data_IF_230423074181
#
_entry.id   IF_230423074181
#
_cell.length_a   1.000
_cell.length_b   1.000
_cell.length_c   1.000
_cell.angle_alpha   90.00
_cell.angle_beta   90.00
_cell.angle_gamma   90.00
#
_symmetry.space_group_name_H-M   'P 1'
#
loop_
_entity.id
_entity.type
_entity.pdbx_description
1 polymer ?
#
# COMPACT_ATOMS: atom_id res chain seq x y z
N UNK A 1 24.66 -5.25 -5.23
CA UNK A 1 23.45 -5.54 -4.93
C UNK A 1 22.92 -6.42 -5.32
N UNK A 2 22.45 -7.89 -4.55
CA UNK A 2 21.78 -9.01 -5.32
C UNK A 2 20.35 -8.63 -5.77
N UNK A 3 20.27 -10.10 -6.43
CA UNK A 3 18.59 -9.79 -7.07
C UNK A 3 17.38 -9.65 -5.97
N UNK A 4 17.39 -10.47 -4.64
CA UNK A 4 16.62 -9.95 -3.67
C UNK A 4 16.12 -8.68 -3.16
N UNK A 5 17.71 -8.29 -3.01
CA UNK A 5 17.92 -7.26 -2.29
C UNK A 5 17.02 -6.01 -3.35
N UNK A 6 17.23 -6.25 -4.69
CA UNK A 6 16.44 -5.32 -5.92
C UNK A 6 15.12 -5.23 -5.66
N UNK A 7 14.56 -6.37 -5.75
CA UNK A 7 13.15 -7.02 -5.35
C UNK A 7 12.74 -6.07 -4.31
N UNK A 8 13.50 -6.06 -3.07
CA UNK A 8 12.51 -5.44 -1.85
C UNK A 8 13.22 -3.98 -1.76
N UNK A 9 13.77 -3.62 -2.46
CA UNK A 9 14.29 -1.99 -2.79
C UNK A 9 13.00 -1.39 -3.70
N UNK A 10 12.90 -2.25 -4.70
CA UNK A 10 11.68 -1.89 -5.64
C UNK A 10 10.41 -1.89 -5.27
N UNK A 11 9.65 -2.80 -4.52
CA UNK A 11 8.44 -2.82 -4.03
C UNK A 11 8.32 -2.03 -2.96
N UNK A 12 9.49 -1.77 -2.12
CA UNK A 12 9.55 -0.63 -0.95
C UNK A 12 9.69 0.60 -2.09
N UNK A 13 10.07 1.12 -2.53
CA UNK A 13 10.34 2.22 -3.42
C UNK A 13 8.92 2.03 -4.10
N UNK A 14 7.65 1.34 -4.78
CA UNK A 14 6.88 1.61 -5.40
C UNK A 14 5.72 1.60 -4.36
N UNK A 15 5.91 0.99 -3.49
CA UNK A 15 4.92 1.17 -2.64
C UNK A 15 4.74 2.42 -1.82
N UNK A 16 5.87 2.88 -1.37
CA UNK A 16 6.06 4.18 -0.90
C UNK A 16 6.03 5.51 -1.90
N UNK A 17 6.11 5.16 -2.94
CA UNK A 17 5.92 6.23 -4.28
C UNK A 17 4.02 5.89 -3.87
N UNK A 18 3.60 4.95 -4.58
CA UNK A 18 2.10 4.96 -4.45
C UNK A 18 1.10 5.64 -3.56
N UNK A 19 1.78 4.98 -2.29
CA UNK A 19 1.10 5.55 -0.96
C UNK A 19 1.32 7.15 -0.82
N UNK A 20 2.61 7.36 -1.43
CA UNK A 20 2.54 9.44 -1.16
C UNK A 20 1.59 9.73 -1.99
N UNK A 21 1.07 9.45 -3.22
CA UNK A 21 0.13 9.49 -4.39
C UNK A 21 -1.10 9.56 -3.73
N UNK A 22 -1.63 8.11 -2.78
CA UNK A 22 -2.96 8.17 -2.23
C UNK A 22 -3.19 9.17 -1.18
N UNK A 23 -2.81 10.26 -0.16
CA UNK A 23 -2.71 11.09 0.04
C UNK A 23 -3.88 12.41 -0.94
N UNK A 24 -3.81 12.42 -2.35
CA UNK A 24 -4.70 13.10 -2.75
C UNK A 24 -5.90 12.85 -3.52
N UNK A 25 -6.02 11.16 -3.21
CA UNK A 25 -7.20 10.29 -3.86
C UNK A 25 -8.58 9.83 -2.89
N UNK A 26 -8.10 10.07 -2.06
CA UNK A 26 -9.24 10.08 -0.57
C UNK A 26 -8.53 8.45 -0.08
N UNK A 27 -9.06 7.78 1.13
CA UNK A 27 -8.68 6.86 2.19
C UNK A 27 -8.38 5.33 1.33
N UNK A 28 -9.49 5.12 1.14
CA UNK A 28 -10.07 4.14 0.89
C UNK A 28 -9.54 3.14 -0.35
N UNK A 29 -9.92 3.68 -1.40
CA UNK A 29 -9.68 3.83 -2.91
C UNK A 29 -8.41 3.83 -3.26
N UNK A 30 -8.07 5.14 -2.81
CA UNK A 30 -6.25 5.45 -3.03
C UNK A 30 -5.15 4.21 -2.55
N UNK A 31 -5.65 3.90 -1.53
CA UNK A 31 -5.08 2.84 -0.86
C UNK A 31 -5.02 1.67 -1.84
N UNK A 32 -6.22 1.37 -2.05
CA UNK A 32 -6.72 -0.20 -3.05
C UNK A 32 -5.77 0.25 -3.81
N UNK A 33 -5.63 1.18 -4.52
CA UNK A 33 -4.92 1.18 -6.06
C UNK A 33 -3.34 1.38 -5.76
N UNK A 34 -2.59 1.84 -4.59
CA UNK A 34 -1.41 1.84 -4.33
C UNK A 34 -0.97 0.43 -4.06
N UNK A 35 -1.69 0.01 -3.37
CA UNK A 35 -1.42 -1.56 -3.25
C UNK A 35 -1.55 -2.34 -4.21
N UNK A 36 -2.50 -2.01 -5.11
CA UNK A 36 -2.48 -2.88 -6.29
C UNK A 36 -1.26 -2.83 -7.20
N UNK A 37 -0.38 -1.99 -7.59
CA UNK A 37 0.45 -1.62 -8.56
C UNK A 37 1.64 -2.12 -7.86
N UNK A 38 1.92 -2.20 -6.33
CA UNK A 38 3.05 -2.60 -5.77
C UNK A 38 2.80 -3.97 -5.40
N UNK A 39 1.85 -4.79 -5.32
CA UNK A 39 1.60 -6.33 -5.39
C UNK A 39 1.75 -6.85 -6.40
N UNK A 40 1.61 -6.58 -7.92
CA UNK A 40 1.83 -6.44 -9.11
C UNK A 40 2.71 -6.66 -9.44
N UNK A 41 3.72 -5.46 -9.30
CA UNK A 41 5.38 -5.11 -9.70
C UNK A 41 5.71 -5.57 -8.66
N UNK A 42 5.56 -6.69 -7.49
CA UNK A 42 6.25 -7.46 -6.69
C UNK A 42 6.11 -8.37 -7.39
N UNK A 43 4.98 -9.19 -7.80
CA UNK A 43 4.88 -10.56 -8.37
C UNK A 43 5.19 -11.00 -9.74
N UNK A 44 5.93 -9.55 -10.53
CA UNK A 44 6.72 -9.60 -11.95
C UNK A 44 8.15 -9.86 -11.62
N UNK A 45 8.55 -8.97 -10.28
CA UNK A 45 9.66 -8.55 -9.81
C UNK A 45 10.60 -9.68 -9.77
N UNK A 46 9.48 -10.86 -8.92
CA UNK A 46 9.70 -12.51 -8.22
C UNK A 46 10.07 -13.03 -9.67
N UNK A 47 9.37 -12.79 -10.53
CA UNK A 47 9.58 -13.62 -11.85
C UNK A 47 9.11 -15.16 -11.52
N UNK A 48 8.58 -15.85 -11.00
CA UNK A 48 8.33 -17.04 -10.14
C UNK A 48 6.93 -17.10 -11.39
N UNK A 49 7.09 -18.16 -12.37
CA UNK A 49 6.03 -18.49 -13.30
C UNK A 49 4.51 -19.16 -12.38
N UNK A 50 4.80 -19.67 -11.00
CA UNK A 50 3.41 -19.79 -10.77
C UNK A 50 2.93 -19.05 -9.76
N UNK A 51 3.45 -17.81 -9.23
CA UNK A 51 3.05 -16.33 -8.96
C UNK A 51 2.55 -15.81 -10.01
N UNK A 52 3.10 -15.45 -11.05
CA UNK A 52 2.46 -14.68 -12.23
C UNK A 52 1.32 -15.32 -13.11
N UNK A 53 0.81 -16.39 -12.70
CA UNK A 53 -0.67 -16.88 -13.29
C UNK A 53 -1.24 -16.47 -12.55
N UNK A 54 -1.18 -16.34 -10.77
CA UNK A 54 -2.34 -16.08 -10.25
C UNK A 54 -1.80 -14.37 -10.01
N UNK A 55 -1.06 -13.74 -10.95
CA UNK A 55 -0.25 -12.52 -9.81
C UNK A 55 -1.51 -11.27 -9.82
N UNK A 56 -2.63 -11.25 -10.72
CA UNK A 56 -3.20 -10.06 -11.05
C UNK A 56 -4.65 -10.59 -9.79
N UNK A 57 -4.43 -11.75 -9.37
CA UNK A 57 -5.81 -11.51 -8.63
C UNK A 57 -5.05 -12.23 -7.28
N UNK A 58 -3.74 -12.13 -6.92
CA UNK A 58 -3.02 -12.11 -5.68
C UNK A 58 -3.17 -10.38 -5.62
N UNK A 59 -2.57 -9.47 -6.67
CA UNK A 59 -2.67 -8.14 -6.45
C UNK A 59 -4.08 -7.54 -6.22
N UNK A 60 -5.08 -7.86 -6.84
CA UNK A 60 -6.47 -7.65 -6.59
C UNK A 60 -6.98 -8.25 -4.81
N UNK A 61 -6.11 -8.92 -4.36
CA UNK A 61 -6.69 -9.49 -2.93
C UNK A 61 -5.91 -8.35 -2.15
N UNK A 62 -4.46 -8.01 -2.79
CA UNK A 62 -3.44 -6.79 -1.94
C UNK A 62 -3.94 -5.46 -1.64
N UNK A 63 -4.98 -5.56 -3.33
CA UNK A 63 -5.77 -3.65 -3.27
C UNK A 63 -6.96 -3.72 -2.07
N UNK A 64 -7.40 -4.82 -1.95
CA UNK A 64 -8.51 -5.11 -1.41
C UNK A 64 -8.07 -4.43 0.22
N UNK A 65 -6.89 -5.48 0.24
CA UNK A 65 -6.79 -5.33 1.77
C UNK A 65 -5.80 -4.13 2.27
N UNK A 66 -5.57 -3.40 1.12
CA UNK A 66 -4.62 -2.08 1.60
C UNK A 66 -5.82 -0.75 1.47
N UNK A 67 -6.72 -1.29 0.83
CA UNK A 67 -7.90 -0.35 0.75
C UNK A 67 -9.00 -0.57 1.84
N UNK A 68 -9.23 -1.61 2.79
CA UNK A 68 -9.64 -2.01 3.74
C UNK A 68 -9.41 -1.26 4.90
N UNK A 69 -7.88 -1.07 4.95
CA UNK A 69 -6.98 -0.35 6.10
C UNK A 69 -7.53 1.54 5.61
N UNK A 70 -8.18 1.69 4.56
CA UNK A 70 -8.59 3.40 4.30
C UNK A 70 -9.55 3.63 5.33
N UNK A 71 -10.56 2.86 5.70
CA UNK A 71 -11.95 3.52 6.68
C UNK A 71 -11.05 3.41 8.15
N UNK A 72 -9.41 3.47 8.48
CA UNK A 72 -9.17 3.79 9.88
C UNK A 72 -9.00 5.23 9.80
N UNK A 73 -9.33 6.39 10.59
CA UNK A 73 -8.88 7.86 11.02
C UNK A 73 -7.72 7.44 12.25
N UNK A 74 -6.82 8.16 11.50
CA UNK A 74 -5.54 8.49 12.16
C UNK A 74 -5.48 9.84 12.37
N UNK A 75 -5.42 11.12 11.72
CA UNK A 75 -5.50 12.62 11.82
C UNK A 75 -5.18 13.12 13.48
N UNK A 76 -5.93 12.54 14.61
CA UNK A 76 -6.05 12.91 15.79
C UNK A 76 -4.29 12.10 16.19
N UNK A 77 -4.38 11.21 16.08
CA UNK A 77 -3.16 10.30 16.30
C UNK A 77 -1.75 10.56 15.93
N UNK A 78 -1.95 11.17 14.73
CA UNK A 78 -0.31 12.16 14.00
C UNK A 78 -0.55 13.28 15.37
N UNK A 79 -1.64 13.91 15.43
CA UNK A 79 -1.48 15.23 16.57
C UNK A 79 -0.95 15.01 18.27
N UNK A 80 -1.39 13.70 18.46
CA UNK A 80 -0.86 12.98 19.74
C UNK A 80 0.76 12.81 19.57
N UNK A 81 1.73 12.51 18.59
CA UNK A 81 2.67 12.30 18.29
C UNK A 81 3.38 13.54 18.19
N UNK A 82 2.72 14.70 18.28
CA UNK A 82 3.03 16.21 17.99
C UNK A 82 3.53 16.84 19.55
N UNK A 83 3.34 16.15 20.52
CA UNK A 83 2.98 16.52 21.80
C UNK A 83 4.44 16.56 22.30
N UNK A 84 4.72 17.67 23.43
CA UNK A 84 5.58 17.83 24.25
C UNK A 84 6.09 16.63 25.52
N UNK A 85 4.52 15.78 25.61
CA UNK A 85 4.24 15.10 26.71
C UNK A 85 4.89 13.56 26.04
N UNK A 86 6.10 13.19 26.78
CA UNK A 86 6.81 12.14 26.49
C UNK A 86 5.36 10.79 26.15
N UNK A 87 4.38 10.98 27.15
CA UNK A 87 3.60 9.63 27.43
C UNK A 87 2.85 9.87 26.40
N UNK A 88 1.92 10.56 26.29
CA UNK A 88 1.05 11.08 24.79
C UNK A 88 2.16 11.57 23.28
N UNK A 89 3.24 11.50 23.34
CA UNK A 89 3.86 11.54 22.09
C UNK A 89 3.76 10.10 21.89
N UNK A 90 4.47 9.02 22.96
CA UNK A 90 4.97 7.13 22.44
C UNK A 90 3.33 7.02 22.64
N UNK A 91 2.43 7.35 22.71
CA UNK A 91 1.17 6.90 22.62
C UNK A 91 0.61 6.97 21.26
N UNK A 92 0.88 8.39 20.65
CA UNK A 92 0.43 8.94 19.54
C UNK A 92 1.38 7.87 18.21
N UNK A 93 3.15 7.80 18.64
CA UNK A 93 3.49 7.08 18.13
C UNK A 93 3.04 5.84 17.51
N UNK A 94 2.91 5.02 18.93
CA UNK A 94 2.66 3.57 19.23
C UNK A 94 1.39 3.09 18.39
N UNK A 95 0.19 3.77 18.90
CA UNK A 95 -1.08 3.88 17.76
C UNK A 95 -1.16 4.29 15.98
N UNK A 96 -0.21 4.88 16.34
CA UNK A 96 0.19 5.22 14.42
C UNK A 96 0.92 3.70 14.27
N UNK A 97 1.77 3.08 14.87
CA UNK A 97 2.20 1.85 14.79
C UNK A 97 1.63 0.81 14.53
N UNK A 98 0.45 0.65 15.21
CA UNK A 98 -0.69 0.00 15.18
C UNK A 98 -1.75 0.42 13.93
N UNK A 99 -1.80 1.36 13.78
CA UNK A 99 -3.16 1.32 12.58
C UNK A 99 -1.97 1.25 11.35
N UNK A 100 -0.96 1.71 10.98
CA UNK A 100 0.08 0.99 10.06
C UNK A 100 0.20 -0.24 9.35
N UNK A 101 0.75 -0.73 11.01
CA UNK A 101 0.43 -2.47 10.98
C UNK A 101 -1.19 -3.21 10.65
N UNK A 102 -1.99 -2.47 11.01
CA UNK A 102 -3.44 -3.18 10.38
C UNK A 102 -3.25 -2.94 9.09
N UNK A 103 -2.93 -1.72 8.17
CA UNK A 103 -2.54 -1.53 6.83
C UNK A 103 -1.80 -2.68 6.06
N UNK A 104 -0.60 -2.99 6.77
CA UNK A 104 -0.10 -3.95 6.14
C UNK A 104 -0.13 -5.55 6.30
N UNK A 105 -0.86 -5.75 7.64
CA UNK A 105 -1.26 -6.59 8.06
C UNK A 105 -2.67 -7.13 6.82
N UNK A 106 -3.79 -6.42 6.37
CA UNK A 106 -4.47 -6.61 5.92
C UNK A 106 -3.87 -6.98 4.09
N UNK A 107 -2.87 -6.12 3.83
CA UNK A 107 -3.08 -5.65 2.62
C UNK A 107 -1.75 -7.17 2.35
N UNK A 108 -0.77 -6.95 2.68
CA UNK A 108 0.18 -8.10 2.90
C UNK A 108 -0.66 -9.45 2.84
N UNK A 109 -1.53 -9.82 3.85
CA UNK A 109 -2.06 -10.70 4.49
C UNK A 109 -3.21 -11.47 3.14
N UNK A 110 -3.62 -10.41 2.53
CA UNK A 110 -4.50 -10.75 1.46
C UNK A 110 -3.63 -11.31 0.09
N UNK A 111 -2.60 -10.29 -0.07
CA UNK A 111 -1.78 -10.63 -1.33
C UNK A 111 -1.24 -11.87 -1.09
N UNK A 112 -0.43 -12.42 0.37
CA UNK A 112 0.05 -13.42 0.56
C UNK A 112 -0.88 -14.86 0.40
N UNK A 113 -2.14 -14.31 0.50
CA UNK A 113 -3.20 -16.19 0.33
C UNK A 113 -3.54 -15.56 -0.87
N UNK A 114 -3.33 -15.16 -1.88
CA UNK A 114 -3.23 -14.81 -3.07
C UNK A 114 -2.09 -15.37 -4.34
N UNK A 115 -1.01 -15.59 -3.13
CA UNK A 115 -0.06 -16.32 -3.62
C UNK A 115 0.14 -17.85 -3.36
N UNK A 116 -0.23 -18.03 -2.22
CA UNK A 116 -0.58 -19.16 -1.80
C UNK A 116 -1.01 -20.61 -3.25
N UNK A 117 -2.08 -20.14 -4.02
CA UNK A 117 -3.21 -20.19 -4.22
C UNK A 117 -1.66 -20.59 -5.61
N UNK A 118 -1.11 -20.12 -5.70
CA UNK A 118 0.24 -20.21 -7.22
C UNK A 118 1.29 -21.28 -6.36
N UNK A 119 1.80 -21.08 -5.43
CA UNK A 119 2.40 -21.82 -4.59
C UNK A 119 2.33 -23.46 -4.18
N UNK A 120 0.79 -23.71 -3.61
CA UNK A 120 0.51 -24.69 -2.95
C UNK A 120 -0.16 -26.05 -4.07
N UNK A 121 -0.76 -24.80 -4.93
CA UNK A 121 -1.70 -25.60 -5.70
C UNK A 121 -3.25 -25.49 -4.91
N UNK A 122 -3.51 -25.21 -3.86
CA UNK A 122 -4.85 -25.18 -2.72
C UNK A 122 -5.14 -23.81 -3.30
N UNK A 123 -6.88 -24.18 -3.42
CA UNK A 123 -7.21 -22.99 -3.65
C UNK A 123 -8.01 -22.15 -2.11
N UNK A 124 -7.61 -21.31 -1.95
CA UNK A 124 -8.27 -20.61 -0.44
C UNK A 124 -9.87 -20.23 -0.93
N UNK A 125 -10.27 -20.62 0.15
CA UNK A 125 -11.89 -20.76 0.74
C UNK A 125 -12.17 -19.69 0.81
N UNK A 126 -12.30 -18.19 0.19
CA UNK A 126 -12.51 -17.43 0.07
C UNK A 126 -13.76 -16.66 0.64
N UNK A 127 -15.07 -17.51 0.37
CA UNK A 127 -16.07 -16.74 0.69
C UNK A 127 -16.32 -17.31 2.44
N UNK A 128 -15.20 -18.47 3.00
CA UNK A 128 -15.33 -18.62 4.49
C UNK A 128 -14.41 -17.59 5.05
N UNK A 129 -13.75 -17.06 4.52
CA UNK A 129 -12.19 -16.02 4.53
C UNK A 129 -13.05 -14.98 5.05
N UNK A 130 -13.79 -13.95 4.04
CA UNK A 130 -14.88 -13.06 4.05
C UNK A 130 -15.72 -13.30 5.49
N UNK A 131 -16.06 -14.76 5.36
CA UNK A 131 -17.36 -14.36 6.56
C UNK A 131 -16.49 -14.38 7.77
N UNK A 132 -15.61 -15.24 8.07
CA UNK A 132 -14.61 -15.59 9.16
C UNK A 132 -14.20 -13.82 9.61
N UNK A 133 -13.45 -13.40 8.59
CA UNK A 133 -13.35 -11.73 8.91
C UNK A 133 -14.17 -10.37 8.95
N UNK A 134 -15.16 -10.85 8.57
CA UNK A 134 -16.38 -9.93 8.84
C UNK A 134 -17.02 -10.47 10.42
N UNK A 135 -17.30 -11.25 10.70
CA UNK A 135 -17.55 -11.53 11.95
C UNK A 135 -16.17 -11.73 12.80
N UNK A 136 -14.89 -11.24 12.64
CA UNK A 136 -13.86 -11.29 13.72
C UNK A 136 -14.03 -9.42 13.54
N UNK A 137 -13.93 -8.92 12.64
CA UNK A 137 -14.40 -7.62 12.60
C UNK A 137 -15.72 -7.32 13.67
N UNK A 138 -16.57 -8.02 13.34
CA UNK A 138 -18.15 -7.24 14.27
C UNK A 138 -17.42 -7.66 15.98
N UNK A 139 -17.35 -8.78 15.92
CA UNK A 139 -16.85 -9.46 17.60
C UNK A 139 -16.07 -8.33 17.97
N UNK A 140 -14.96 -8.16 17.44
CA UNK A 140 -13.58 -7.60 17.57
C UNK A 140 -14.18 -6.10 18.32
N UNK A 141 -15.41 -5.22 17.15
CA UNK A 141 -15.65 -3.82 17.11
C UNK A 141 -16.50 -4.41 18.35
N UNK A 142 -17.21 -5.09 18.38
CA UNK A 142 -18.07 -4.66 19.87
C UNK A 142 -17.44 -4.54 21.08
N UNK A 143 -16.48 -5.71 21.39
CA UNK A 143 -16.04 -6.21 22.71
C UNK A 143 -15.29 -4.84 23.35
N UNK A 144 -14.34 -4.68 22.36
CA UNK A 144 -13.04 -3.63 22.20
C UNK A 144 -13.47 -2.31 22.05
N UNK A 145 -14.69 -1.86 21.37
CA UNK A 145 -14.36 -0.39 21.26
C UNK A 145 -15.91 -0.10 21.73
N UNK A 146 -17.32 -1.01 21.55
CA UNK A 146 -17.91 -0.47 22.42
C UNK A 146 -18.11 -0.86 23.73
N UNK A 147 -18.00 -1.93 24.22
CA UNK A 147 -18.50 -2.70 25.37
C UNK A 147 -17.37 -2.09 26.66
N UNK A 148 -15.73 -2.61 26.13
CA UNK A 148 -14.73 -2.01 26.95
C UNK A 148 -14.46 -0.55 26.65
N UNK A 149 -14.72 0.56 25.92
CA UNK A 149 -14.58 1.66 25.73
C UNK A 149 -13.09 1.79 25.72
N UNK A 150 -12.07 1.21 24.24
CA UNK A 150 -11.14 1.42 24.39
C UNK A 150 -11.06 2.27 22.68
N UNK A 151 -10.95 3.50 22.96
CA UNK A 151 -11.11 4.49 21.81
C UNK A 151 -9.73 4.74 21.88
N UNK A 152 -9.74 4.98 20.79
CA UNK A 152 -7.93 5.28 19.89
C UNK A 152 -7.84 6.70 19.39
N UNK A 153 -9.60 7.10 18.56
CA UNK A 153 -9.29 8.13 17.22
C UNK A 153 -10.22 9.31 17.75
N UNK A 154 -11.15 9.44 19.40
CA UNK A 154 -12.41 10.16 19.31
C UNK A 154 -12.01 11.43 19.25
N UNK A 155 -12.79 12.39 18.89
CA UNK A 155 -14.61 11.97 18.44
C UNK A 155 -14.44 11.29 16.97
N UNK A 156 -13.26 10.76 16.27
CA UNK A 156 -13.64 10.05 14.38
C UNK A 156 -13.79 9.00 15.09
N UNK A 157 -14.06 8.15 13.78
CA UNK A 157 -14.31 6.63 14.00
C UNK A 157 -13.08 5.89 14.38
N UNK A 158 -13.57 4.30 15.36
CA UNK A 158 -13.12 3.55 15.83
C UNK A 158 -12.67 2.18 14.74
N UNK A 159 -12.20 3.07 13.31
CA UNK A 159 -12.88 1.97 12.33
C UNK A 159 -11.55 0.74 12.63
N UNK A 160 -10.48 1.35 13.13
CA UNK A 160 -9.08 0.24 13.45
C UNK A 160 -9.57 -1.15 14.26
N UNK A 161 -10.97 -0.94 15.18
CA UNK A 161 -11.40 -1.98 15.85
C UNK A 161 -11.78 -3.02 14.80
N UNK A 162 -12.52 -2.95 13.79
CA UNK A 162 -12.83 -3.44 12.60
C UNK A 162 -12.08 -4.12 11.88
N UNK A 163 -11.04 -3.17 11.41
CA UNK A 163 -9.66 -3.90 10.59
C UNK A 163 -8.80 -4.81 11.54
N UNK A 164 -9.04 -4.40 12.90
CA UNK A 164 -8.18 -5.33 14.01
C UNK A 164 -8.75 -6.63 13.81
N UNK A 165 -10.19 -6.85 14.07
CA UNK A 165 -11.15 -7.88 14.59
C UNK A 165 -10.78 -9.15 12.90
N UNK A 166 -11.03 -7.95 11.91
CA UNK A 166 -10.68 -8.65 10.35
C UNK A 166 -9.15 -9.68 10.10
N UNK A 167 -8.32 -8.73 10.60
CA UNK A 167 -6.99 -9.28 10.72
C UNK A 167 -6.76 -10.50 11.69
N UNK A 168 -7.15 -10.50 12.57
CA UNK A 168 -6.85 -11.51 13.63
C UNK A 168 -7.23 -12.94 12.99
N UNK A 169 -8.76 -12.74 12.73
CA UNK A 169 -9.68 -13.57 12.00
C UNK A 169 -8.66 -14.33 10.58
N UNK A 170 -8.22 -13.65 9.55
CA UNK A 170 -7.25 -13.60 8.86
C UNK A 170 -5.79 -14.05 9.25
N UNK A 171 -5.33 -13.81 10.24
CA UNK A 171 -4.23 -14.86 11.22
C UNK A 171 -4.47 -16.01 11.38
N UNK A 172 -5.88 -16.06 11.81
CA UNK A 172 -6.12 -17.57 12.60
C UNK A 172 -7.04 -18.12 11.32
N UNK A 173 -6.82 -18.06 10.41
CA UNK A 173 -7.59 -18.69 8.99
C UNK A 173 -6.28 -18.72 8.79
N UNK A 174 -5.10 -18.08 8.45
CA UNK A 174 -3.87 -18.77 7.77
C UNK A 174 -3.19 -19.84 8.91
N UNK A 175 -3.12 -19.74 10.19
CA UNK A 175 -2.86 -20.79 10.92
C UNK A 175 -3.22 -22.03 10.76
N UNK A 176 -4.62 -21.96 11.22
CA UNK A 176 -5.48 -23.02 10.62
C UNK A 176 -5.27 -23.97 9.28
N UNK A 177 -5.11 -23.37 8.74
CA UNK A 177 -5.23 -23.55 6.92
C UNK A 177 -3.57 -24.23 6.54
N UNK A 178 -2.45 -23.79 7.81
CA UNK A 178 -1.11 -23.96 7.54
C UNK A 178 -0.27 -23.19 6.35
N UNK A 179 -0.88 -21.96 5.83
CA UNK A 179 -0.19 -20.94 5.53
C UNK A 179 0.59 -20.12 5.73
N UNK A 180 1.97 -20.76 5.81
CA UNK A 180 2.61 -20.33 6.36
C UNK A 180 3.55 -19.20 5.63
N UNK A 181 3.70 -19.38 4.30
CA UNK A 181 3.85 -18.03 3.63
C UNK A 181 3.39 -16.40 3.39
N UNK A 182 2.03 -17.09 3.21
CA UNK A 182 1.25 -16.10 3.82
C UNK A 182 1.03 -15.10 4.90
N UNK A 183 1.30 -16.35 5.81
CA UNK A 183 0.85 -15.54 7.48
C UNK A 183 2.77 -14.89 7.85
N UNK A 184 3.53 -14.94 7.14
CA UNK A 184 5.15 -14.32 6.84
C UNK A 184 5.04 -13.11 6.50
N UNK A 185 4.55 -13.52 5.25
CA UNK A 185 3.90 -12.26 4.62
C UNK A 185 3.19 -11.02 5.20
N UNK A 186 1.98 -11.18 5.93
CA UNK A 186 1.36 -10.87 6.44
C UNK A 186 1.69 -9.97 7.69
N UNK A 187 2.39 -10.52 9.03
CA UNK A 187 3.32 -9.94 10.01
C UNK A 187 4.53 -8.97 9.40
N UNK A 188 5.35 -9.70 8.51
CA UNK A 188 6.29 -8.58 7.85
C UNK A 188 5.77 -7.33 7.31
N UNK A 189 4.59 -7.20 6.82
CA UNK A 189 3.84 -6.21 6.25
C UNK A 189 3.85 -5.16 7.59
N UNK A 190 2.96 -5.93 8.42
CA UNK A 190 2.23 -5.22 9.70
C UNK A 190 3.15 -4.63 9.97
N UNK A 191 4.67 -5.27 10.52
CA UNK A 191 5.58 -4.83 11.13
C UNK A 191 6.41 -3.72 10.50
N UNK A 192 6.62 -3.70 8.75
CA UNK A 192 6.85 -2.86 8.42
C UNK A 192 6.34 -1.32 8.12
N UNK A 193 5.01 -1.63 7.84
CA UNK A 193 3.62 -0.35 7.92
C UNK A 193 3.62 0.01 9.10
N UNK A 194 3.47 -0.82 10.06
CA UNK A 194 3.48 0.11 11.38
C UNK A 194 5.15 1.04 12.12
N UNK A 195 6.35 0.23 11.36
CA UNK A 195 7.40 1.28 11.79
C UNK A 195 7.13 2.32 11.29
N UNK A 196 6.76 2.18 9.46
CA UNK A 196 6.63 3.28 8.64
C UNK A 196 6.12 4.14 8.87
N UNK A 197 4.93 4.27 9.38
CA UNK A 197 4.07 5.05 9.91
C UNK A 197 4.36 6.03 11.07
N UNK A 198 4.52 5.08 12.24
CA UNK A 198 5.12 6.08 13.36
C UNK A 198 6.19 6.48 12.83
N UNK A 199 7.60 6.34 12.24
CA UNK A 199 8.69 6.62 12.02
C UNK A 199 8.26 7.77 10.89
N UNK A 200 7.39 7.66 10.09
CA UNK A 200 6.91 8.66 9.51
C UNK A 200 6.43 9.93 10.04
N UNK A 201 5.88 9.78 11.31
CA UNK A 201 4.54 10.96 11.91
C UNK A 201 6.39 11.67 12.85
N UNK A 202 7.08 10.69 13.11
CA UNK A 202 8.72 11.27 13.80
C UNK A 202 9.19 12.05 12.66
N UNK A 203 9.19 11.87 11.67
CA UNK A 203 9.80 12.98 10.47
C UNK A 203 9.14 13.70 10.11
N UNK A 204 7.48 13.97 10.65
CA UNK A 204 7.04 15.25 10.78
C UNK A 204 7.29 16.26 11.57
N UNK A 205 7.80 15.85 12.70
CA UNK A 205 7.72 16.82 13.83
C UNK A 205 9.56 17.14 13.64
N UNK A 206 10.33 16.47 12.88
CA UNK A 206 11.62 16.30 12.57
C UNK A 206 11.89 17.69 11.36
N UNK A 207 10.81 17.50 10.54
CA UNK A 207 10.74 18.13 9.74
C UNK A 207 10.20 19.70 10.10
N UNK A 208 9.02 20.26 11.09
CA UNK A 208 8.67 21.23 11.48
C UNK A 208 10.13 21.69 12.10
N UNK A 209 10.70 20.62 12.85
CA UNK A 209 11.67 21.58 13.74
C UNK A 209 12.92 22.03 12.28
N UNK A 210 13.37 21.08 11.56
CA UNK A 210 14.03 21.76 10.06
C UNK A 210 14.31 23.04 9.54
N UNK A 211 13.09 23.62 9.82
CA UNK A 211 11.71 24.84 8.58
C UNK A 211 12.04 24.47 7.55
N UNK A 212 12.53 23.56 7.12
CA UNK A 212 11.89 23.01 5.42
C UNK A 212 11.19 23.27 5.01
N UNK A 213 10.86 24.27 4.21
CA UNK A 213 9.62 24.06 3.39
C UNK A 213 8.77 22.73 2.05
N UNK A 214 8.74 21.72 3.19
CA UNK A 214 8.49 20.60 2.14
C UNK A 214 6.90 19.71 2.70
N UNK A 215 6.38 19.14 2.28
CA UNK A 215 5.06 18.35 2.68
C UNK A 215 5.51 17.09 3.12
N UNK A 216 5.47 17.56 4.34
CA UNK A 216 5.94 16.17 5.44
C UNK A 216 4.97 15.23 5.87
N UNK A 217 3.95 16.07 5.86
CA UNK A 217 3.05 14.74 5.58
C UNK A 217 2.90 13.73 5.02
N UNK A 218 2.96 14.23 3.43
CA UNK A 218 3.66 13.44 2.40
C UNK A 218 4.76 12.73 2.71
N UNK A 219 5.61 12.35 3.32
CA UNK A 219 6.91 12.19 4.03
C UNK A 219 6.40 10.61 4.26
N UNK A 220 5.27 11.10 5.62
CA UNK A 220 4.59 9.95 5.96
C UNK A 220 4.49 9.29 5.88
N UNK A 221 3.46 9.59 4.55
CA UNK A 221 2.59 8.46 3.97
C UNK A 221 3.56 7.55 2.85
N UNK A 222 4.67 8.21 2.67
CA UNK A 222 5.74 7.83 1.61
C UNK A 222 6.52 6.99 3.03
N UNK A 223 6.83 7.06 3.88
CA UNK A 223 7.29 6.08 5.00
C UNK A 223 6.43 4.66 5.08
N UNK A 224 5.59 4.75 5.11
CA UNK A 224 4.18 4.31 5.70
C UNK A 224 4.18 3.04 4.99
N UNK A 225 4.35 3.51 3.13
CA UNK A 225 4.47 3.14 1.74
C UNK A 225 5.53 1.93 1.59
N UNK A 226 6.41 3.16 2.18
CA UNK A 226 8.14 2.32 1.76
C UNK A 226 8.17 0.84 2.46
N UNK A 227 8.09 1.20 3.79
CA UNK A 227 8.16 0.04 5.54
C UNK A 227 7.57 -0.77 5.08
N UNK A 228 6.33 -0.69 4.64
CA UNK A 228 4.95 -1.66 4.24
C UNK A 228 5.91 -2.59 2.99
N UNK A 229 6.24 -1.73 1.86
CA UNK A 229 6.38 -2.51 1.27
C UNK A 229 7.83 -3.60 1.28
N UNK A 230 8.55 -2.65 1.82
CA UNK A 230 10.12 -3.47 2.26
C UNK A 230 9.39 -4.54 3.20
N UNK A 231 8.34 -4.74 3.86
CA UNK A 231 8.04 -5.86 4.98
C UNK A 231 7.34 -7.04 3.82
N UNK A 232 6.67 -6.66 3.13
CA UNK A 232 5.53 -7.08 2.48
C UNK A 232 6.30 -7.93 1.13
N UNK A 233 7.54 -7.39 0.81
CA UNK A 233 8.20 -8.17 0.02
C UNK A 233 9.09 -9.25 0.69
N UNK A 234 10.06 -8.86 1.27
CA UNK A 234 10.70 -9.80 2.25
C UNK A 234 10.07 -10.57 3.01
N UNK A 235 8.75 -10.25 3.54
CA UNK A 235 7.89 -11.45 3.80
C UNK A 235 7.86 -12.22 2.62
N UNK A 236 6.86 -12.72 1.87
CA UNK A 236 6.88 -13.11 0.83
C UNK A 236 8.15 -13.93 0.33
N UNK A 237 9.48 -13.37 -0.01
CA UNK A 237 10.55 -13.77 -0.56
C UNK A 237 11.14 -15.27 0.66
N UNK A 238 10.82 -14.27 2.00
CA UNK A 238 11.23 -15.87 2.93
C UNK A 238 10.63 -16.74 3.30
N UNK A 239 9.20 -16.40 2.77
CA UNK A 239 7.98 -17.23 3.75
C UNK A 239 7.92 -18.68 2.50
N UNK A 240 7.69 -18.38 1.17
CA UNK A 240 7.93 -19.40 0.46
C UNK A 240 8.79 -19.83 -0.21
N UNK A 241 9.96 -20.03 0.28
CA UNK A 241 11.30 -20.68 0.32
C UNK A 241 11.27 -22.16 -0.64
N UNK A 242 10.40 -22.90 -0.24
CA UNK A 242 9.53 -24.34 -1.37
C UNK A 242 8.35 -24.23 -1.82
N UNK A 243 8.93 -22.93 -2.75
CA UNK A 243 7.95 -23.02 -3.60
C UNK A 243 8.82 -23.32 -5.31
N UNK A 244 9.55 -23.07 -5.37
CA UNK A 244 10.63 -23.41 -5.83
C UNK A 244 11.04 -25.41 -6.27
N UNK A 245 11.11 -26.23 -7.34
CA UNK A 245 11.46 -27.48 -6.78
C UNK A 245 10.74 -28.11 -6.60
N UNK A 246 9.44 -28.44 -7.19
CA UNK A 246 8.70 -29.59 -7.83
C UNK A 246 8.46 -29.17 -9.48
N UNK A 247 8.67 -30.10 -9.87
CA UNK A 247 8.49 -30.22 -11.79
C UNK A 247 7.58 -31.13 -11.14
N UNK A 248 6.03 -30.40 -11.39
CA UNK A 248 4.40 -31.39 -11.28
C UNK A 248 4.27 -30.96 -12.52
N UNK A 249 3.87 -31.26 -13.57
CA UNK A 249 2.85 -31.38 -15.01
C UNK A 249 2.95 -30.02 -15.45
N UNK A 250 3.29 -29.70 -16.79
CA UNK A 250 2.55 -28.80 -17.73
C UNK A 250 1.03 -28.91 -17.98
N UNK A 251 0.35 -28.42 -17.09
CA UNK A 251 -1.09 -28.04 -17.80
C UNK A 251 -1.33 -26.68 -17.35
N UNK A 252 -1.22 -26.16 -18.78
CA UNK A 252 -1.16 -24.81 -19.22
C UNK A 252 -2.41 -24.62 -19.28
N UNK A 253 -3.19 -24.44 -17.99
CA UNK A 253 -4.58 -23.60 -18.25
C UNK A 253 -4.51 -22.02 -17.70
N UNK A 254 -4.29 -20.88 -18.28
CA UNK A 254 -4.46 -19.91 -17.89
C UNK A 254 -5.84 -19.67 -16.81
N UNK A 255 -5.52 -18.94 -16.13
CA UNK A 255 -6.54 -18.93 -14.56
C UNK A 255 -8.01 -18.39 -14.82
N UNK A 256 -9.14 -19.00 -15.27
CA UNK A 256 -9.80 -18.60 -16.53
C UNK A 256 -10.98 -17.19 -15.61
N UNK A 257 -10.47 -17.30 -14.57
CA UNK A 257 -10.52 -16.02 -13.43
C UNK A 257 -9.73 -14.43 -13.35
N UNK A 258 -8.84 -14.74 -14.53
CA UNK A 258 -8.24 -13.19 -14.26
C UNK A 258 -8.75 -12.63 -14.81
N UNK A 259 -9.72 -12.18 -15.93
CA UNK A 259 -10.58 -11.53 -16.49
C UNK A 259 -11.27 -10.79 -15.62
N UNK A 260 -11.90 -11.22 -14.55
CA UNK A 260 -12.96 -10.43 -12.91
C UNK A 260 -11.89 -9.88 -12.29
N UNK A 261 -10.62 -10.14 -11.99
CA UNK A 261 -9.42 -9.49 -11.11
C UNK A 261 -9.13 -8.40 -11.77
N UNK A 262 -8.95 -8.56 -13.33
CA UNK A 262 -8.62 -7.51 -14.24
C UNK A 262 -9.68 -6.55 -14.45
N UNK A 263 -11.07 -6.82 -14.05
CA UNK A 263 -11.92 -5.91 -14.16
C UNK A 263 -11.81 -4.78 -12.95
N UNK A 264 -11.77 -5.81 -11.92
CA UNK A 264 -11.95 -4.97 -9.83
C UNK A 264 -10.28 -4.35 -10.48
N UNK A 265 -9.24 -4.95 -10.66
CA UNK A 265 -7.85 -4.26 -10.58
C UNK A 265 -8.00 -2.81 -11.12
N UNK A 266 -7.90 -3.12 -12.45
CA UNK A 266 -7.88 -2.04 -13.44
C UNK A 266 -9.32 -1.42 -13.84
N UNK A 267 -10.19 -1.89 -14.01
CA UNK A 267 -11.73 -0.95 -14.71
C UNK A 267 -11.73 -0.08 -12.87
N UNK A 268 -12.48 -1.63 -12.06
CA UNK A 268 -13.13 -0.42 -10.78
C UNK A 268 -12.56 0.10 -9.77
N UNK A 269 -11.21 -0.25 -9.19
CA UNK A 269 -10.84 0.34 -8.48
C UNK A 269 -10.29 2.16 -8.99
N UNK A 270 -9.68 2.00 -10.26
CA UNK A 270 -9.59 3.44 -11.03
C UNK A 270 -10.65 4.20 -11.18
N UNK A 271 -11.95 3.78 -11.79
CA UNK A 271 -13.08 4.38 -11.92
C UNK A 271 -13.89 4.95 -10.86
N UNK A 272 -13.66 4.30 -9.77
CA UNK A 272 -14.07 4.98 -8.19
C UNK A 272 -13.03 6.23 -8.20
N UNK A 273 -11.76 5.90 -8.27
CA UNK A 273 -11.01 7.38 -8.14
C UNK A 273 -11.15 8.28 -9.30
N UNK A 274 -11.23 8.00 -10.12
CA UNK A 274 -12.03 9.07 -11.02
C UNK A 274 -13.32 9.49 -11.04
N UNK A 275 -14.05 9.06 -10.66
CA UNK A 275 -15.67 9.56 -10.49
C UNK A 275 -15.11 10.61 -9.13
N UNK A 276 -14.52 9.97 -8.19
CA UNK A 276 -14.62 10.97 -6.40
C UNK A 276 -13.92 11.91 -6.41
N UNK A 277 -12.74 11.74 -7.18
CA UNK A 277 -11.69 13.28 -7.15
C UNK A 277 -11.59 13.71 -8.53
N UNK A 278 -12.66 13.41 -9.84
CA UNK A 278 -12.48 14.48 -10.79
C UNK A 278 -14.70 14.74 -10.98
N UNK A 279 -14.93 13.53 -10.53
CA UNK A 279 -16.72 13.79 -11.22
C UNK A 279 -17.83 15.00 -9.84
N UNK A 280 -17.40 14.34 -8.43
CA UNK A 280 -17.74 14.39 -7.22
C UNK A 280 -17.07 15.98 -6.58
N UNK A 281 -16.20 15.99 -6.76
CA UNK A 281 -15.62 16.81 -6.48
C UNK A 281 -14.99 18.40 -6.99
N UNK A 282 -15.70 19.34 -6.49
CA UNK A 282 -15.31 20.69 -7.34
C UNK A 282 -13.98 20.94 -7.26
N UNK A 283 -13.61 20.97 -8.91
CA UNK A 283 -12.11 21.53 -8.66
C UNK A 283 -11.64 22.89 -9.08
N UNK A 284 -12.71 23.60 -9.64
CA UNK A 284 -12.53 25.11 -9.13
C UNK A 284 -12.07 25.75 -8.48
N UNK A 285 -11.97 25.67 -7.56
CA UNK A 285 -11.40 26.52 -6.39
C UNK A 285 -10.24 25.55 -5.95
N UNK A 286 -9.26 24.60 -6.63
CA UNK A 286 -7.62 24.07 -7.02
C UNK A 286 -7.64 25.38 -7.75
N UNK A 287 -8.16 25.77 -9.21
CA UNK A 287 -7.65 26.25 -10.12
C UNK A 287 -7.62 28.22 -10.06
N UNK A 288 -8.51 28.39 -8.93
CA UNK A 288 -9.17 29.43 -8.84
C UNK A 288 -8.01 30.17 -8.22
N UNK A 289 -7.04 29.18 -6.78
CA UNK A 289 -5.94 29.58 -6.22
C UNK A 289 -4.41 29.69 -7.16
N UNK A 290 -4.54 29.27 -8.47
CA UNK A 290 -3.27 29.79 -9.26
C UNK A 290 -3.25 31.57 -9.99
N UNK A 291 -4.74 32.04 -9.93
CA UNK A 291 -4.39 33.59 -10.63
C UNK A 291 -4.93 33.42 -11.78
N UNK A 292 -5.06 32.28 -12.23
CA UNK A 292 -5.22 31.99 -13.79
C UNK A 292 -6.23 32.94 -14.63
N UNK A 293 -6.36 33.47 -16.02
CA UNK A 293 -7.14 34.10 -16.54
C UNK A 293 -8.44 33.37 -16.77
N UNK A 294 -8.69 32.06 -16.64
CA UNK A 294 -9.61 31.12 -16.59
C UNK A 294 -9.82 29.85 -16.22
N UNK A 295 -10.35 30.05 -15.08
CA UNK A 295 -10.02 28.42 -13.87
C UNK A 295 -10.68 27.61 -14.35
N UNK A 296 -12.29 27.68 -14.93
CA UNK A 296 -13.37 26.90 -15.01
C UNK A 296 -12.71 25.79 -16.05
N UNK A 297 -11.82 27.00 -17.44
CA UNK A 297 -11.24 26.27 -18.60
C UNK A 297 -10.61 24.54 -18.22
N UNK A 298 -9.33 25.52 -17.19
CA UNK A 298 -8.50 24.22 -16.23
C UNK A 298 -9.19 22.94 -15.80
N UNK A 299 -10.28 23.34 -14.62
CA UNK A 299 -11.02 22.65 -14.47
C UNK A 299 -11.58 21.65 -15.24
N UNK A 300 -12.10 21.62 -16.38
CA UNK A 300 -12.80 21.11 -17.19
C UNK A 300 -11.93 20.29 -18.12
N UNK A 301 -10.79 20.80 -18.31
CA UNK A 301 -9.62 20.07 -18.88
C UNK A 301 -9.14 19.28 -18.15
N UNK A 302 -8.81 19.33 -17.19
CA UNK A 302 -8.37 18.34 -16.02
C UNK A 302 -9.49 17.21 -15.85
N UNK A 303 -10.40 17.50 -15.72
CA UNK A 303 -11.44 16.31 -15.63
C UNK A 303 -11.58 15.95 -17.12
N UNK A 304 -11.50 15.86 -18.30
CA UNK A 304 -11.55 15.44 -19.32
C UNK A 304 -9.89 14.59 -19.58
N UNK A 305 -9.17 15.40 -19.17
CA UNK A 305 -7.67 14.40 -19.35
C UNK A 305 -7.65 13.37 -18.78
N UNK A 306 -8.22 13.60 -17.11
CA UNK A 306 -8.59 12.55 -16.04
C UNK A 306 -9.37 11.26 -16.78
N UNK A 307 -10.35 11.56 -17.67
CA UNK A 307 -11.26 10.98 -18.08
C UNK A 307 -10.24 10.06 -19.48
N UNK A 308 -9.81 10.41 -20.30
CA UNK A 308 -8.94 9.95 -21.60
C UNK A 308 -8.30 9.05 -20.73
N UNK A 309 -7.01 9.79 -19.79
CA UNK A 309 -6.16 8.43 -19.33
C UNK A 309 -6.86 7.44 -18.76
N UNK A 310 -8.03 6.81 -18.27
CA UNK A 310 -9.15 6.18 -18.17
C UNK A 310 -9.14 5.40 -18.75
N UNK A 311 -9.84 5.82 -20.38
CA UNK A 311 -10.12 5.07 -21.04
C UNK A 311 -8.68 4.53 -21.55
N UNK A 312 -8.06 5.53 -21.98
CA UNK A 312 -6.20 4.71 -22.33
C UNK A 312 -5.74 3.68 -21.62
N UNK A 313 -5.60 3.13 -20.01
CA UNK A 313 -5.82 2.61 -19.38
C UNK A 313 -6.54 1.16 -19.55
N UNK A 314 -7.69 1.17 -19.44
CA UNK A 314 -8.73 0.58 -20.26
C UNK A 314 -8.31 0.00 -21.85
N UNK A 315 -8.14 0.48 -22.62
CA UNK A 315 -7.36 0.50 -23.54
C UNK A 315 -6.31 -0.86 -24.10
N UNK A 316 -5.63 -0.06 -23.02
CA UNK A 316 -4.11 -0.51 -23.11
C UNK A 316 -4.28 -1.73 -22.54
N UNK A 317 -4.83 -1.68 -21.41
CA UNK A 317 -5.10 -3.06 -20.85
C UNK A 317 -5.61 -4.39 -21.48
N UNK A 318 -6.70 -4.13 -22.72
CA UNK A 318 -7.59 -4.86 -22.83
C UNK A 318 -6.79 -5.72 -24.20
N UNK A 319 -5.95 -4.84 -24.84
CA UNK A 319 -5.04 -5.13 -25.67
C UNK A 319 -3.66 -6.03 -25.13
N UNK A 320 -3.22 -5.58 -24.04
CA UNK A 320 -2.19 -6.79 -23.57
C UNK A 320 -2.95 -8.02 -23.23
N UNK A 321 -4.27 -8.16 -22.34
CA UNK A 321 -4.99 -9.34 -22.13
C UNK A 321 -5.19 -10.36 -23.76
N UNK A 322 -5.50 -9.42 -24.45
CA UNK A 322 -6.10 -10.33 -25.81
C UNK A 322 -5.05 -10.56 -26.22
N UNK A 323 -3.33 -9.87 -26.36
CA UNK A 323 -2.29 -10.90 -26.40
C UNK A 323 -2.01 -12.00 -25.90
N UNK A 324 -1.96 -11.69 -24.69
CA UNK A 324 -1.77 -12.73 -23.48
C UNK A 324 -3.17 -14.09 -23.74
N UNK A 325 -4.40 -13.81 -23.96
CA UNK A 325 -5.31 -14.77 -24.75
C UNK A 325 -4.91 -15.24 -25.93
N UNK A 326 -4.04 -14.90 -26.76
CA UNK A 326 -3.28 -15.38 -27.59
C UNK A 326 -2.61 -15.91 -27.89
N UNK A 327 -1.33 -16.12 -27.00
CA UNK A 327 -0.29 -16.75 -26.48
C UNK A 327 0.67 -15.87 -27.36
N UNK A 328 0.46 -14.60 -27.29
CA UNK A 328 1.26 -13.63 -28.50
C UNK A 328 2.43 -12.77 -26.97
N UNK A 329 2.10 -13.02 -25.56
CA UNK A 329 3.06 -12.29 -24.69
C UNK A 329 2.63 -13.29 -23.46
N UNK A 330 3.67 -13.68 -22.95
CA UNK A 330 3.62 -14.46 -21.30
C UNK A 330 3.28 -13.50 -20.13
N UNK A 331 2.99 -14.17 -19.10
CA UNK A 331 2.95 -13.41 -17.98
C UNK A 331 3.69 -12.39 -17.45
N UNK A 332 4.59 -12.37 -17.41
CA UNK A 332 5.54 -11.69 -17.18
C UNK A 332 5.22 -10.25 -18.21
N UNK A 333 5.88 -10.14 -19.16
CA UNK A 333 5.77 -9.23 -19.88
C UNK A 333 4.06 -8.18 -19.18
N UNK A 334 3.10 -9.25 -19.47
CA UNK A 334 1.57 -8.75 -19.25
C UNK A 334 1.65 -8.25 -18.06
N UNK A 335 2.01 -8.64 -16.96
CA UNK A 335 2.07 -8.34 -15.46
C UNK A 335 2.58 -6.75 -15.04
N UNK A 336 3.96 -6.73 -16.13
CA UNK A 336 5.03 -5.69 -16.14
C UNK A 336 3.92 -4.45 -16.41
N UNK A 337 3.50 -4.84 -17.86
CA UNK A 337 2.42 -3.58 -18.66
C UNK A 337 1.63 -3.00 -17.60
N UNK A 338 0.30 -4.14 -17.54
CA UNK A 338 -0.68 -3.66 -16.60
C UNK A 338 0.05 -2.79 -15.28
N UNK A 339 1.21 -3.04 -14.47
CA UNK A 339 1.63 -2.40 -13.39
C UNK A 339 2.19 -1.27 -13.69
N UNK A 340 2.86 -0.80 -15.04
CA UNK A 340 3.48 0.58 -14.74
C UNK A 340 2.20 1.36 -15.42
N UNK A 341 1.31 0.15 -16.41
CA UNK A 341 0.06 1.55 -16.77
C UNK A 341 -0.88 2.15 -15.96
N UNK A 342 -0.89 1.06 -14.70
CA UNK A 342 -1.72 1.56 -13.49
C UNK A 342 -0.65 2.72 -12.65
N UNK A 343 0.67 2.54 -12.45
CA UNK A 343 1.24 3.40 -11.92
C UNK A 343 1.32 4.60 -12.66
N UNK A 344 1.93 4.78 -13.95
CA UNK A 344 1.79 5.98 -14.58
C UNK A 344 0.34 6.84 -14.85
N UNK A 345 -0.60 6.26 -14.77
CA UNK A 345 -2.01 6.57 -14.44
C UNK A 345 -2.28 7.51 -13.01
N UNK A 346 -1.86 6.42 -12.30
CA UNK A 346 -1.58 6.50 -10.87
C UNK A 346 -1.19 8.85 -10.67
N UNK A 347 -0.11 8.02 -11.05
CA UNK A 347 0.91 9.28 -10.93
C UNK A 347 0.09 10.78 -11.89
N UNK A 348 -0.15 10.33 -13.02
CA UNK A 348 -1.17 11.29 -14.04
C UNK A 348 -2.47 11.72 -13.01
N UNK A 349 -3.29 11.31 -12.31
CA UNK A 349 -3.80 11.64 -11.92
C UNK A 349 -3.77 12.51 -10.85
N UNK A 350 -2.07 12.20 -10.02
CA UNK A 350 -2.26 13.16 -9.08
C UNK A 350 -1.54 14.10 -9.72
N UNK A 351 -0.91 14.51 -10.67
CA UNK A 351 -0.32 15.77 -11.23
C UNK A 351 -1.60 16.30 -11.83
N UNK A 352 -2.55 16.10 -12.41
CA UNK A 352 -3.23 16.52 -12.92
C UNK A 352 -4.51 17.33 -11.50
N UNK A 353 -4.91 16.57 -10.24
CA UNK A 353 -6.05 16.93 -9.34
C UNK A 353 -5.16 17.80 -8.57
N UNK A 354 -3.49 17.83 -8.39
CA UNK A 354 -2.84 18.86 -7.58
C UNK A 354 -2.65 20.27 -8.31
N UNK A 355 -3.21 20.23 -9.64
CA UNK A 355 -2.25 21.39 -10.46
C UNK A 355 -0.77 21.52 -10.84
N UNK A 356 0.10 20.59 -10.90
CA UNK A 356 1.38 20.25 -10.58
C UNK A 356 1.72 20.63 -11.93
N UNK A 357 0.93 20.68 -12.99
CA UNK A 357 1.58 20.90 -14.38
C UNK A 357 1.23 22.12 -14.68
N UNK A 358 0.93 23.24 -14.05
CA UNK A 358 0.45 24.72 -14.30
C UNK A 358 1.50 25.08 -13.53
N UNK A 359 1.79 24.83 -11.97
CA UNK A 359 2.94 25.41 -10.82
C UNK A 359 3.84 24.17 -10.34
N UNK A 360 5.03 24.93 -10.30
CA UNK A 360 5.72 24.39 -9.92
C UNK A 360 6.17 23.93 -8.06
N UNK A 361 5.04 24.53 -7.59
CA UNK A 361 5.29 24.69 -5.90
C UNK A 361 5.50 23.48 -5.06
N UNK A 362 4.73 22.29 -5.72
CA UNK A 362 4.77 20.99 -5.21
C UNK A 362 5.53 20.23 -5.60
N UNK A 363 6.89 20.21 -5.34
CA UNK A 363 8.37 19.20 -5.67
C UNK A 363 7.85 18.28 -5.47
N UNK A 364 7.05 17.64 -4.75
CA UNK A 364 6.94 15.69 -4.22
C UNK A 364 6.36 15.42 -5.50
N UNK A 365 5.61 16.09 -6.18
CA UNK A 365 5.01 15.62 -7.46
C UNK A 365 5.85 14.95 -8.89
N UNK A 366 7.29 15.88 -8.69
CA UNK A 366 8.51 15.76 -9.22
C UNK A 366 9.09 14.82 -8.88
N UNK A 367 9.44 14.86 -7.90
CA UNK A 367 10.02 13.58 -7.03
C UNK A 367 9.12 11.85 -6.91
N UNK A 368 7.70 11.71 -7.46
CA UNK A 368 7.52 10.63 -7.91
C UNK A 368 7.83 10.12 -9.20
N UNK A 369 7.72 10.95 -10.38
CA UNK A 369 8.38 10.76 -11.33
C UNK A 369 9.68 10.32 -11.50
N UNK A 370 10.88 11.08 -10.65
CA UNK A 370 12.21 10.72 -10.08
C UNK A 370 12.30 9.28 -9.77
N UNK A 371 11.30 8.78 -8.38
CA UNK A 371 11.31 7.83 -8.01
C UNK A 371 10.47 6.49 -9.32
N UNK A 372 10.20 6.80 -9.88
CA UNK A 372 8.83 5.76 -10.96
C UNK A 372 10.44 5.21 -12.07
N UNK A 373 11.50 6.63 -12.40
CA UNK A 373 12.41 6.56 -13.27
C UNK A 373 13.05 5.64 -12.66
N UNK A 374 13.65 5.74 -11.19
CA UNK A 374 14.48 4.50 -10.47
C UNK A 374 14.06 3.58 -10.21
N UNK A 375 12.78 2.93 -10.36
CA UNK A 375 12.18 1.43 -10.56
C UNK A 375 12.14 1.24 -11.57
N UNK A 376 11.79 2.16 -13.00
CA UNK A 376 12.52 1.72 -14.13
C UNK A 376 13.33 0.95 -14.30
N UNK A 377 14.80 1.48 -13.64
CA UNK A 377 16.00 1.29 -13.87
C UNK A 377 16.27 -0.14 -13.21
N UNK A 378 15.98 0.06 -11.86
CA UNK A 378 15.60 -1.06 -11.16
C UNK A 378 15.16 -2.34 -11.79
N UNK A 379 13.98 -2.31 -12.22
CA UNK A 379 13.76 -3.59 -13.12
C UNK A 379 14.40 -4.37 -14.06
N UNK A 380 15.06 -3.14 -15.25
CA UNK A 380 15.74 -3.50 -15.85
C UNK A 380 16.96 -4.06 -15.27
N UNK A 381 17.80 -4.07 -14.18
CA UNK A 381 18.36 -4.66 -13.73
C UNK A 381 18.66 -6.33 -13.03
N UNK A 382 17.29 -6.84 -13.10
CA UNK A 382 16.36 -7.81 -12.73
C UNK A 382 17.15 -9.10 -13.21
N UNK A 383 17.52 -9.10 -14.59
CA UNK A 383 17.67 -9.80 -15.80
C UNK A 383 19.30 -10.57 -15.66
N UNK A 384 20.01 -9.42 -15.30
CA UNK A 384 21.79 -9.68 -15.28
C UNK A 384 22.32 -9.48 -13.85
N UNK A 385 21.10 -10.24 -12.94
CA UNK A 385 21.76 -10.38 -11.57
C UNK A 385 21.77 -12.47 -11.43
N UNK A 386 23.22 -12.62 -10.54
CA UNK A 386 22.72 -13.84 -10.52
C UNK A 386 21.90 -14.26 -9.35
N UNK A 387 21.16 -15.48 -9.72
CA UNK A 387 20.15 -16.19 -8.98
C UNK A 387 20.66 -16.06 -7.27
N UNK A 388 19.62 -15.89 -6.24
CA UNK A 388 20.47 -15.37 -5.04
C UNK A 388 21.14 -16.23 -3.92
N UNK A 389 22.30 -15.60 -2.94
CA UNK A 389 22.55 -15.68 -1.53
C UNK A 389 21.43 -16.18 -1.19
N UNK A 390 21.21 -16.74 -0.32
CA UNK A 390 19.94 -17.05 0.76
C UNK A 390 19.70 -15.61 1.35
N UNK A 391 18.55 -15.00 1.25
CA UNK A 391 17.76 -13.96 2.21
C UNK A 391 17.86 -14.53 4.19
N UNK A 392 18.38 -14.01 4.90
CA UNK A 392 18.55 -14.75 6.34
C UNK A 392 17.14 -14.27 6.78
N UNK A 393 16.81 -15.27 7.48
CA UNK A 393 15.15 -15.48 7.99
C UNK A 393 15.37 -15.12 9.57
N UNK A 394 14.60 -13.96 9.95
CA UNK A 394 14.58 -13.50 10.67
C UNK A 394 12.79 -13.73 11.22
N UNK A 395 12.87 -13.97 12.90
CA UNK A 395 11.67 -13.73 13.33
C UNK A 395 11.07 -12.69 13.46
N UNK A 396 9.78 -12.63 13.07
CA UNK A 396 8.45 -11.91 12.97
C UNK A 396 9.07 -11.22 14.38
N UNK A 397 8.49 -11.63 15.34
CA UNK A 397 8.68 -11.42 16.64
C UNK A 397 9.77 -10.59 17.18
N UNK A 398 11.09 -10.91 17.10
CA UNK A 398 12.42 -10.10 17.21
C UNK A 398 12.54 -9.23 16.18
N UNK A 399 11.74 -9.04 15.25
CA UNK A 399 12.13 -7.56 14.65
C UNK A 399 10.62 -6.75 14.81
N UNK A 400 10.11 -7.11 15.47
CA UNK A 400 8.63 -6.34 16.06
C UNK A 400 8.87 -5.73 17.42
N UNK A 401 9.89 -6.32 17.97
CA UNK A 401 10.17 -5.90 19.34
C UNK A 401 11.20 -4.92 19.01
N UNK A 402 11.95 -5.11 17.86
CA UNK A 402 13.54 -4.06 17.44
C UNK A 402 12.48 -2.72 17.02
N UNK A 403 11.64 -2.88 16.26
CA UNK A 403 10.50 -1.59 15.85
C UNK A 403 10.13 -1.19 17.26
N UNK A 404 9.60 -2.03 17.91
CA UNK A 404 8.92 -0.95 19.33
C UNK A 404 9.84 -0.61 19.95
N UNK A 405 10.99 -0.74 20.27
CA UNK A 405 12.29 -0.28 20.89
C UNK A 405 12.56 1.13 20.41
N UNK A 406 13.03 1.27 19.14
CA UNK A 406 13.08 2.04 18.18
C UNK A 406 12.08 3.15 18.10
N UNK A 407 10.95 2.51 17.88
CA UNK A 407 9.30 3.33 18.15
C UNK A 407 9.59 4.55 19.47
N UNK A 408 9.39 3.78 20.88
CA UNK A 408 10.09 4.37 22.27
C UNK A 408 11.22 5.16 21.82
N UNK A 409 12.06 5.08 21.78
CA UNK A 409 13.34 6.30 21.67
C UNK A 409 13.11 7.22 20.53
N UNK A 410 12.72 7.15 19.41
CA UNK A 410 12.17 8.61 18.55
C UNK A 410 10.99 8.87 19.22
N UNK A 411 10.43 8.71 19.84
CA UNK A 411 9.07 9.05 20.37
C UNK A 411 9.53 9.78 21.77
N UNK A 412 10.53 9.43 22.19
CA UNK A 412 11.31 10.66 22.99
C UNK A 412 12.19 11.93 22.61
N UNK A 413 12.65 11.30 21.53
CA UNK A 413 13.19 12.46 20.59
C UNK A 413 12.41 13.08 20.31
N UNK A 414 11.68 12.82 19.92
CA UNK A 414 9.83 13.71 19.46
C UNK A 414 9.68 14.60 20.66
N UNK A 415 8.93 13.84 21.66
CA UNK A 415 8.80 15.08 22.58
C UNK A 415 9.63 16.01 23.07
N UNK A 416 11.09 15.20 23.53
CA UNK A 416 11.94 16.59 24.24
C UNK A 416 12.50 17.46 22.89
N UNK A 417 12.67 17.60 21.80
CA UNK A 417 13.16 17.84 21.06
C UNK A 417 12.29 19.82 20.81
N UNK A 418 11.18 19.41 21.34
CA UNK A 418 10.68 20.79 20.79
C UNK A 418 9.53 21.65 22.12
N UNK A 419 9.37 22.79 21.96
CA UNK A 419 8.28 23.64 22.87
C UNK A 419 6.72 23.08 22.04
N UNK A 420 5.63 23.96 21.95
CA UNK A 420 4.66 24.22 21.64
C UNK A 420 4.59 23.99 19.79
N UNK A 421 4.09 22.56 19.59
CA UNK A 421 3.65 22.91 17.74
C UNK A 421 2.19 23.08 17.38
N UNK A 422 2.22 23.62 15.90
CA UNK A 422 1.07 23.88 15.14
C UNK A 422 0.53 22.05 14.97
N UNK A 423 -0.99 22.10 15.38
CA UNK A 423 -1.21 20.21 15.64
C UNK A 423 -1.31 19.41 16.23
N UNK A 424 -0.80 19.79 17.31
CA UNK A 424 -0.04 18.74 18.64
C UNK A 424 -1.67 18.80 19.37
N UNK A 425 -2.09 17.75 19.99
CA UNK A 425 -3.06 17.54 20.71
C UNK A 425 -2.94 16.20 21.64
N UNK A 426 -3.67 16.19 22.97
CA UNK A 426 -3.61 15.75 24.13
C UNK A 426 -4.26 14.61 24.26
N UNK A 427 -4.00 13.55 24.88
CA UNK A 427 -4.99 12.40 25.49
C UNK A 427 -5.13 12.21 26.55
N UNK A 428 -4.28 12.99 27.61
CA UNK A 428 -4.37 12.37 28.59
C UNK A 428 -4.03 13.96 29.50
#
# INVERSE_FOLDING_TARGET
MSKNKIIILLTALTLGTTWAIRGQFGHEQGAAWAGGVACLLLVFSIGNTKWMKVGVKASLMGAIGWGMGGMMSYGVVVGYGRSEDWLNATYGLLMLGVIGGLYGLLGGGLFGLGLEEGSSGKKIAWPQLVVEMTAGALIFYFFIVEQLGILMTPPRSEAWGVCAGAGIAMLYYMVRNHHTGALRTALFSAIGGGFGFAFGDFLQVMGFLSKIHFNFWNVMEYSLGFFGGLGMAYGALTGFKNSAITEASEQNQVNPRIKWSLIGLVGIIPLIVFHQSFVERDLLPTFENFELSNPSFWASFTLIMAFIIWVLMQFISFESYKKLNKGLIGDGPFLKQIGLTLFLAYMSYSILITGAFISIGRIEQYLYLLNFIVIIYLMSRLKNKPEDSLLPIYSPSKVGVIAFLVIMIVSAIAAFSHGPIPGGQVRF
#
